data_IF_008353116717
#
_entry.id   IF_008353116717
#
_cell.length_a   1.000
_cell.length_b   1.000
_cell.length_c   1.000
_cell.angle_alpha   90.00
_cell.angle_beta   90.00
_cell.angle_gamma   90.00
#
_symmetry.space_group_name_H-M   'P 1'
#
loop_
_entity.id
_entity.type
_entity.pdbx_description
1 polymer ?
#
# COMPACT_ATOMS: atom_id res chain seq x y z
N UNK A 1 -2.99 0.48 -22.92
CA UNK A 1 -1.77 1.55 -22.38
C UNK A 1 -1.15 0.50 -21.09
N UNK A 2 0.13 0.02 -21.09
CA UNK A 2 0.62 -0.57 -19.83
C UNK A 2 0.61 0.71 -18.80
N UNK A 3 -0.55 0.40 -17.75
CA UNK A 3 0.16 1.11 -16.80
C UNK A 3 1.24 1.34 -16.52
N UNK A 4 1.87 2.30 -16.30
CA UNK A 4 3.36 2.21 -15.83
C UNK A 4 3.34 2.50 -14.52
N UNK A 5 4.37 1.74 -13.51
CA UNK A 5 4.57 1.47 -12.21
C UNK A 5 3.87 2.80 -11.60
N UNK A 6 4.18 4.08 -11.95
CA UNK A 6 3.84 5.09 -11.30
C UNK A 6 1.94 5.51 -11.50
N UNK A 7 1.31 4.74 -12.76
CA UNK A 7 0.10 5.17 -12.28
C UNK A 7 -0.67 4.13 -11.44
N UNK A 8 -0.31 2.69 -11.20
CA UNK A 8 -0.61 1.77 -10.00
C UNK A 8 -0.71 2.47 -9.09
N UNK A 9 0.62 3.35 -8.72
CA UNK A 9 0.78 3.76 -7.51
C UNK A 9 -0.27 5.13 -7.48
N UNK A 10 -0.68 6.10 -7.93
CA UNK A 10 -1.91 6.71 -8.42
C UNK A 10 -2.84 6.17 -8.00
N UNK A 11 -3.27 5.26 -8.58
CA UNK A 11 -4.72 4.67 -8.36
C UNK A 11 -4.51 3.96 -6.63
N UNK A 12 -3.44 3.58 -6.33
CA UNK A 12 -3.58 3.05 -4.50
C UNK A 12 -3.76 4.63 -4.15
N UNK A 13 -3.04 5.38 -3.97
CA UNK A 13 -3.36 6.67 -3.80
C UNK A 13 -4.08 7.22 -3.74
N UNK A 14 -5.27 7.23 -4.56
CA UNK A 14 -6.26 7.48 -5.13
C UNK A 14 -7.46 6.77 -4.08
N UNK A 15 -7.51 5.47 -4.33
CA UNK A 15 -7.84 5.03 -3.54
C UNK A 15 -7.73 4.72 -2.07
N UNK A 16 -7.05 5.27 -1.31
CA UNK A 16 -6.55 5.63 -0.21
C UNK A 16 -6.74 7.53 0.35
N UNK A 17 -7.49 8.22 -0.48
CA UNK A 17 -7.43 9.66 -0.51
C UNK A 17 -8.26 9.65 0.86
N UNK A 18 -9.27 9.39 1.41
CA UNK A 18 -9.96 9.51 2.60
C UNK A 18 -9.22 8.99 4.01
N UNK A 19 -8.08 8.41 3.68
CA UNK A 19 -6.93 8.50 4.67
C UNK A 19 -5.96 9.57 5.01
N UNK A 20 -6.05 10.77 5.71
CA UNK A 20 -4.93 11.35 6.05
C UNK A 20 -3.93 11.04 6.45
N UNK A 21 -2.85 12.00 5.88
CA UNK A 21 -1.56 11.90 5.53
C UNK A 21 -0.79 10.33 4.90
N UNK A 22 -1.44 9.88 3.92
CA UNK A 22 -1.17 8.63 3.32
C UNK A 22 -0.39 8.99 2.39
N UNK A 23 0.64 8.67 1.92
CA UNK A 23 2.24 9.39 1.30
C UNK A 23 3.23 7.73 1.00
N UNK A 24 3.34 8.03 -0.28
CA UNK A 24 3.96 6.98 -1.52
C UNK A 24 5.50 7.58 -1.46
N UNK A 25 6.63 6.79 -1.10
CA UNK A 25 8.10 6.99 -1.34
C UNK A 25 8.07 5.91 -2.20
N UNK A 26 9.23 6.79 -3.44
CA UNK A 26 10.18 5.52 -3.73
C UNK A 26 11.23 5.01 -3.06
N UNK A 27 11.37 3.60 -3.49
CA UNK A 27 12.41 2.87 -2.74
C UNK A 27 12.29 0.96 -3.36
N UNK A 28 14.11 0.82 -4.20
CA UNK A 28 14.19 -0.11 -4.63
C UNK A 28 13.12 -0.55 -5.70
N UNK A 29 12.92 0.24 -6.26
CA UNK A 29 12.21 -0.01 -7.76
C UNK A 29 10.92 -0.41 -7.42
N UNK A 30 10.20 -0.29 -6.02
CA UNK A 30 9.00 0.19 -5.63
C UNK A 30 8.65 1.37 -4.88
N UNK A 31 7.23 1.04 -4.07
CA UNK A 31 7.04 2.86 -3.40
C UNK A 31 6.64 2.00 -1.74
N UNK A 32 7.15 2.74 -1.13
CA UNK A 32 6.53 2.62 0.32
C UNK A 32 5.54 2.86 0.51
N UNK A 33 4.62 2.78 1.47
CA UNK A 33 3.21 3.62 1.56
C UNK A 33 3.31 4.13 2.96
N UNK A 34 3.22 5.20 3.12
CA UNK A 34 3.56 5.53 4.96
C UNK A 34 2.66 6.48 5.22
N UNK A 35 1.67 6.37 6.63
CA UNK A 35 0.30 7.07 7.31
C UNK A 35 0.96 8.15 8.04
N UNK A 36 0.74 9.14 7.70
CA UNK A 36 1.53 10.25 9.21
C UNK A 36 2.97 9.91 9.36
N UNK A 37 3.85 9.06 8.47
CA UNK A 37 5.63 8.70 8.70
C UNK A 37 5.35 6.88 9.27
N UNK A 38 4.05 6.54 9.36
CA UNK A 38 3.83 5.23 9.59
C UNK A 38 4.30 4.19 8.52
N UNK A 39 4.99 3.21 8.30
CA UNK A 39 4.82 2.14 7.17
C UNK A 39 3.90 1.13 7.29
N UNK A 40 2.90 1.62 6.15
CA UNK A 40 2.39 0.30 6.44
C UNK A 40 1.89 -0.57 5.19
N UNK A 41 2.37 -0.23 4.30
CA UNK A 41 2.49 -1.37 3.17
C UNK A 41 3.59 -1.20 1.96
N UNK A 42 3.66 -1.61 0.90
CA UNK A 42 4.48 -1.26 -0.26
C UNK A 42 3.67 -1.88 -1.36
N UNK A 43 4.14 -0.87 -2.68
CA UNK A 43 3.57 -1.51 -4.40
C UNK A 43 5.05 -2.04 -4.73
N UNK A 44 4.96 -3.46 -5.02
CA UNK A 44 6.11 -3.96 -6.18
C UNK A 44 5.35 -4.51 -6.68
N UNK A 45 6.16 -4.14 -8.15
CA UNK A 45 5.99 -4.90 -9.45
C UNK A 45 4.22 -5.20 -10.07
N UNK A 46 4.12 -4.08 -9.60
CA UNK A 46 2.66 -4.04 -9.73
C UNK A 46 1.69 -4.45 -8.74
N UNK A 47 1.90 -5.02 -7.99
CA UNK A 47 1.01 -5.54 -6.75
C UNK A 47 1.20 -4.28 -5.34
N UNK A 48 0.38 -4.64 -4.58
CA UNK A 48 0.12 -3.88 -3.22
C UNK A 48 -0.08 -4.87 -1.77
N UNK A 49 1.21 -4.59 -1.38
CA UNK A 49 0.98 -5.28 -0.22
C UNK A 49 0.97 -4.72 0.93
N UNK A 50 0.44 -5.10 1.95
CA UNK A 50 0.18 -4.47 3.44
C UNK A 50 0.97 -5.15 4.38
N UNK A 51 1.64 -4.61 5.35
CA UNK A 51 1.90 -4.84 6.48
C UNK A 51 0.98 -5.46 7.28
N UNK A 52 0.78 -7.15 7.40
CA UNK A 52 0.12 -7.17 8.40
C UNK A 52 0.59 -8.13 9.86
N UNK A 53 -0.20 -7.56 10.85
CA UNK A 53 0.17 -8.10 12.26
C UNK A 53 -0.14 -9.35 12.29
N UNK A 54 0.28 -10.25 13.38
CA UNK A 54 0.41 -11.81 13.47
C UNK A 54 -1.39 -11.93 14.24
N UNK A 55 -2.07 -10.62 14.40
CA UNK A 55 -3.51 -10.73 15.03
C UNK A 55 -4.39 -10.50 13.58
N UNK A 56 -4.61 -11.86 13.37
CA UNK A 56 -6.20 -12.55 13.36
C UNK A 56 -5.39 -13.78 11.65
N UNK A 57 -5.15 -15.23 12.35
CA UNK A 57 -5.62 -16.32 11.74
C UNK A 57 -7.03 -16.98 12.25
N UNK A 58 -8.00 -17.08 12.30
CA UNK A 58 -8.82 -17.89 12.50
C UNK A 58 -9.50 -17.38 13.77
N UNK A 59 -10.31 -16.90 13.28
CA UNK A 59 -11.87 -16.76 14.35
C UNK A 59 -13.15 -15.84 13.31
N UNK A 60 -13.54 -16.48 12.49
CA UNK A 60 -14.92 -16.82 12.81
C UNK A 60 -15.88 -17.57 11.75
N UNK A 61 -15.42 -18.96 11.89
CA UNK A 61 -16.13 -20.05 11.36
C UNK A 61 -16.65 -21.28 12.32
N UNK A 62 -17.79 -20.35 13.14
CA UNK A 62 -18.70 -21.04 14.11
C UNK A 62 -20.39 -20.44 13.97
#
# INVERSE_FOLDING_TARGET
MAATHDGFKDFVLDQLADLHGVNARAMFGGYGLYQGGDFFGIIHEGRLYFKTNDERRMSDMA
#
